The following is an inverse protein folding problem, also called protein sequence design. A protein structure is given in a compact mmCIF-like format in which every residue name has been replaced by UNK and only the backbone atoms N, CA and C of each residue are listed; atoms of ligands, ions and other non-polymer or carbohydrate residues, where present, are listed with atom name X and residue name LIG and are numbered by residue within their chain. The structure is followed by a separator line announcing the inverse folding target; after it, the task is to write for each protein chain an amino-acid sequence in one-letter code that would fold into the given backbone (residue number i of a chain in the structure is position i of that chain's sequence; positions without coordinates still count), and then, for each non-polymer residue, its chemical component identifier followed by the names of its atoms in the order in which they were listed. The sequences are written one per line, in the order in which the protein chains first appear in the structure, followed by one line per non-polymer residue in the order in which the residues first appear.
data_IF_997012690893
#
_entry.id   IF_997012690893
#
_cell.length_a   1.000
_cell.length_b   1.000
_cell.length_c   1.000
_cell.angle_alpha   90.00
_cell.angle_beta   90.00
_cell.angle_gamma   90.00
#
_symmetry.space_group_name_H-M   'P 1'
#
loop_
_entity.id
_entity.type
_entity.pdbx_description
1 polymer ?
#
# COMPACT_ATOMS: atom_id res chain seq x y z
N UNK A 1 -17.16 -7.41 -2.42
CA UNK A 1 -15.75 -6.80 -2.88
C UNK A 1 -15.47 -7.93 -4.05
N UNK A 2 -15.87 -7.16 -4.95
CA UNK A 2 -15.08 -8.13 -6.36
C UNK A 2 -13.85 -7.42 -6.81
N UNK A 3 -12.80 -8.53 -6.80
CA UNK A 3 -11.73 -8.70 -6.92
C UNK A 3 -11.86 -8.43 -9.11
N UNK A 4 -10.58 -7.18 -9.26
CA UNK A 4 -9.96 -7.08 -10.65
C UNK A 4 -9.77 -8.15 -11.40
N UNK A 5 -10.36 -7.94 -12.34
CA UNK A 5 -10.16 -9.43 -13.64
C UNK A 5 -8.40 -9.33 -13.59
N UNK A 6 -8.42 -10.59 -14.46
CA UNK A 6 -6.75 -10.68 -15.25
C UNK A 6 -6.44 -9.68 -16.16
N UNK A 7 -7.63 -9.52 -17.11
CA UNK A 7 -7.63 -8.25 -17.98
C UNK A 7 -6.88 -7.08 -17.65
N UNK A 8 -8.32 -6.73 -16.71
CA UNK A 8 -8.17 -5.41 -15.80
C UNK A 8 -6.98 -5.44 -15.31
N UNK A 9 -5.94 -6.67 -14.59
CA UNK A 9 -4.70 -6.57 -13.66
C UNK A 9 -3.48 -5.67 -14.93
N UNK A 10 -3.69 -7.17 -16.05
CA UNK A 10 -2.30 -6.43 -17.22
C UNK A 10 -2.56 -5.46 -17.58
N UNK A 11 -3.79 -4.46 -18.33
CA UNK A 11 -4.09 -3.43 -18.94
C UNK A 11 -3.69 -2.96 -17.82
N UNK A 12 -3.63 -2.93 -16.30
CA UNK A 12 -2.74 -1.48 -15.39
C UNK A 12 -1.88 -1.10 -15.20
N UNK A 13 -0.97 -2.69 -15.37
CA UNK A 13 0.50 -3.25 -15.32
C UNK A 13 0.74 -2.29 -16.48
N UNK A 14 0.62 -2.34 -17.94
CA UNK A 14 0.77 -1.75 -18.45
C UNK A 14 1.03 -0.12 -18.99
N UNK A 15 -0.31 0.41 -18.14
CA UNK A 15 -0.76 1.84 -17.54
C UNK A 15 0.34 2.48 -16.80
N UNK A 16 0.52 1.08 -15.72
CA UNK A 16 1.93 2.22 -14.42
C UNK A 16 3.16 2.46 -15.04
N UNK A 17 3.77 1.02 -16.24
CA UNK A 17 4.98 1.09 -16.93
C UNK A 17 4.89 2.14 -18.22
N UNK A 18 3.94 2.98 -18.58
CA UNK A 18 3.52 3.72 -19.86
C UNK A 18 3.81 5.31 -19.24
N UNK A 19 3.55 5.27 -18.26
CA UNK A 19 2.94 6.47 -17.43
C UNK A 19 4.14 6.82 -16.77
N UNK A 20 5.31 5.84 -15.81
CA UNK A 20 6.00 5.99 -15.39
C UNK A 20 5.47 6.28 -13.69
N UNK A 21 4.33 5.76 -13.59
CA UNK A 21 4.15 6.12 -12.37
C UNK A 21 4.70 5.34 -11.13
N UNK A 22 5.45 3.88 -11.52
CA UNK A 22 6.14 3.12 -10.70
C UNK A 22 7.59 2.91 -10.58
N UNK A 23 8.11 4.06 -10.43
CA UNK A 23 9.54 4.04 -10.75
C UNK A 23 10.09 3.24 -9.90
N UNK A 24 9.88 2.46 -9.24
CA UNK A 24 10.15 1.54 -7.87
C UNK A 24 9.45 0.09 -7.80
N UNK A 25 8.43 0.40 -9.01
CA UNK A 25 7.65 -1.23 -9.32
C UNK A 25 6.75 -2.08 -8.28
N UNK A 26 6.75 -1.06 -6.56
CA UNK A 26 6.54 -1.92 -5.96
C UNK A 26 4.75 -1.98 -6.24
N UNK A 27 4.28 -0.89 -6.64
CA UNK A 27 2.34 -1.34 -7.43
C UNK A 27 2.42 -2.68 -8.10
N UNK A 28 3.02 -2.18 -9.33
CA UNK A 28 3.51 -3.48 -10.33
C UNK A 28 3.44 -4.97 -9.68
N UNK A 29 4.47 -5.15 -8.49
CA UNK A 29 4.89 -6.43 -8.32
C UNK A 29 3.58 -6.92 -7.37
N UNK A 30 2.25 -5.85 -6.52
CA UNK A 30 1.10 -6.93 -6.49
C UNK A 30 0.15 -7.10 -7.31
N UNK A 31 0.44 -6.23 -7.99
CA UNK A 31 -0.61 -6.92 -9.75
C UNK A 31 0.62 -7.57 -10.49
N UNK A 32 1.45 -7.84 -10.44
CA UNK A 32 2.06 -9.37 -11.02
C UNK A 32 1.84 -10.64 -10.33
N UNK A 33 1.98 -10.34 -8.65
CA UNK A 33 1.84 -11.81 -8.07
C UNK A 33 0.19 -11.93 -8.12
N UNK A 34 -0.57 -11.09 -8.14
CA UNK A 34 -2.06 -11.56 -8.93
C UNK A 34 -2.27 -12.16 -9.91
N UNK A 35 -2.06 -12.31 -10.91
CA UNK A 35 -1.90 -12.20 -12.05
C UNK A 35 -2.09 -13.98 -12.03
N UNK A 36 -2.63 -14.99 -12.84
CA UNK A 36 -2.51 -16.50 -13.25
C UNK A 36 -1.00 -16.27 -14.25
N UNK A 37 -0.80 -17.76 -14.64
CA UNK A 37 0.29 -18.13 -15.23
C UNK A 37 0.27 -17.69 -16.63
N UNK A 38 -1.20 -17.39 -17.15
CA UNK A 38 -1.42 -17.16 -18.67
C UNK A 38 -1.34 -15.92 -18.94
N UNK A 39 -1.66 -14.48 -18.06
CA UNK A 39 -1.70 -13.37 -17.64
C UNK A 39 0.00 -12.77 -17.10
N UNK A 40 -0.06 -13.31 -16.21
CA UNK A 40 1.84 -12.95 -15.74
C UNK A 40 2.62 -13.26 -17.21
N UNK A 41 2.44 -14.24 -17.97
CA UNK A 41 3.30 -14.28 -19.43
C UNK A 41 3.40 -13.42 -20.01
N UNK A 42 2.68 -12.44 -19.74
CA UNK A 42 2.21 -11.32 -20.80
C UNK A 42 2.88 -10.11 -20.50
N UNK A 43 3.37 -10.23 -19.17
CA UNK A 43 4.17 -8.67 -18.50
C UNK A 43 5.50 -9.56 -17.81
N UNK A 44 5.76 -10.40 -17.74
CA UNK A 44 6.88 -10.57 -17.58
C UNK A 44 7.85 -10.66 -18.04
N UNK A 45 9.09 -9.92 -18.35
CA UNK A 45 10.00 -10.04 -19.71
C UNK A 45 10.74 -11.36 -19.20
N UNK A 46 11.20 -11.72 -20.46
CA UNK A 46 12.41 -13.22 -20.58
C UNK A 46 13.65 -13.13 -19.43
N UNK A 47 13.67 -11.56 -19.05
CA UNK A 47 15.30 -11.18 -18.29
C UNK A 47 15.13 -11.96 -16.59
N UNK A 48 14.04 -12.49 -16.17
CA UNK A 48 13.98 -12.69 -14.53
C UNK A 48 13.32 -13.84 -14.63
N UNK A 49 14.78 -15.00 -13.88
CA UNK A 49 13.98 -16.22 -13.59
C UNK A 49 13.66 -16.31 -12.04
N UNK A 50 12.71 -14.87 -12.26
CA UNK A 50 11.84 -14.99 -10.61
C UNK A 50 11.07 -16.17 -10.58
N UNK A 51 10.72 -17.16 -9.63
CA UNK A 51 10.17 -18.14 -9.06
C UNK A 51 9.00 -17.05 -8.60
N UNK A 52 8.30 -16.49 -9.90
CA UNK A 52 6.85 -16.33 -9.86
C UNK A 52 5.85 -17.31 -8.89
N UNK A 53 5.33 -16.86 -8.01
CA UNK A 53 3.88 -17.55 -7.17
C UNK A 53 3.01 -16.47 -7.01
N UNK A 54 2.26 -17.00 -7.69
CA UNK A 54 0.47 -15.96 -7.65
C UNK A 54 0.06 -16.29 -6.10
N UNK A 55 -0.62 -15.21 -6.00
CA UNK A 55 -1.25 -15.11 -4.74
C UNK A 55 -2.58 -14.97 -5.07
N UNK A 56 -3.15 -15.59 -4.19
CA UNK A 56 -4.62 -16.01 -4.39
C UNK A 56 -5.70 -15.09 -3.35
N UNK A 57 -5.05 -15.23 -1.82
CA UNK A 57 -5.32 -14.59 -1.13
C UNK A 57 -5.10 -13.45 -1.02
N UNK A 58 -5.41 -12.27 -1.43
CA UNK A 58 -5.22 -11.01 -1.75
C UNK A 58 -6.03 -10.09 -0.29
N UNK A 59 -6.74 -10.40 0.12
CA UNK A 59 -7.77 -9.77 1.37
C UNK A 59 -6.93 -9.75 2.52
N UNK A 60 -6.86 -11.67 2.87
CA UNK A 60 -5.53 -11.94 4.01
C UNK A 60 -4.02 -11.13 3.82
N UNK A 61 -3.98 -11.08 2.44
CA UNK A 61 -2.22 -9.94 2.57
C UNK A 61 -2.70 -9.07 2.67
N UNK A 62 -3.67 -8.34 2.06
CA UNK A 62 -3.87 -6.93 2.34
C UNK A 62 -4.05 -6.23 3.91
N UNK A 63 -4.72 -6.85 4.57
CA UNK A 63 -4.39 -7.06 6.07
C UNK A 63 -3.36 -6.76 6.75
N UNK A 64 -2.40 -8.28 6.48
CA UNK A 64 -1.26 -8.80 7.09
C UNK A 64 -0.31 -7.16 6.84
N UNK A 65 -0.50 -6.68 5.11
CA UNK A 65 0.28 -5.76 4.76
C UNK A 65 -0.17 -4.74 5.49
N UNK A 66 -0.85 -3.92 5.88
CA UNK A 66 -2.01 -2.82 7.01
C UNK A 66 -0.93 -3.35 7.95
N UNK A 67 -1.04 -4.21 8.74
CA UNK A 67 -0.07 -4.28 10.05
C UNK A 67 1.54 -3.79 9.68
N UNK A 68 1.68 -4.88 8.53
CA UNK A 68 3.74 -4.25 8.21
C UNK A 68 3.33 -2.85 7.97
N UNK A 69 2.46 -2.36 7.30
CA UNK A 69 2.29 -1.11 7.00
C UNK A 69 2.46 0.14 8.36
N UNK A 70 1.97 -0.02 8.97
CA UNK A 70 1.83 0.78 10.37
C UNK A 70 3.35 0.32 11.38
N UNK A 71 3.76 -0.64 11.31
CA UNK A 71 5.10 -1.03 11.96
C UNK A 71 5.93 0.23 11.41
N UNK A 72 5.91 0.31 10.16
CA UNK A 72 6.85 1.02 9.50
C UNK A 72 6.50 2.60 9.36
N UNK A 73 5.35 3.29 9.94
CA UNK A 73 5.04 4.21 10.61
C UNK A 73 6.34 4.93 11.46
N UNK A 74 5.37 3.88 12.49
CA UNK A 74 5.78 3.78 14.08
C UNK A 74 7.55 3.53 14.42
N UNK A 75 8.17 2.97 13.26
CA UNK A 75 9.64 2.87 13.31
C UNK A 75 9.74 4.34 12.63
N UNK A 76 9.88 5.05 12.07
CA UNK A 76 10.10 6.07 11.24
C UNK A 76 10.75 5.68 10.17
N UNK A 77 10.06 4.53 9.23
CA UNK A 77 10.78 4.12 8.21
C UNK A 77 10.16 5.03 6.87
N UNK A 78 10.85 5.88 6.20
CA UNK A 78 10.42 6.95 5.54
C UNK A 78 10.28 6.03 3.96
N UNK A 79 11.76 5.51 3.76
CA UNK A 79 11.02 4.58 2.30
C UNK A 79 10.22 3.89 2.61
N UNK A 80 10.46 3.14 3.48
CA UNK A 80 9.69 1.66 3.71
C UNK A 80 8.06 2.01 3.99
N UNK A 81 7.97 3.29 4.57
CA UNK A 81 6.60 3.55 4.39
C UNK A 81 6.07 3.56 2.97
N UNK A 82 6.76 4.70 2.29
CA UNK A 82 6.38 4.91 1.18
C UNK A 82 5.89 4.32 0.21
N UNK A 83 6.51 3.45 0.20
CA UNK A 83 6.60 1.83 -0.72
C UNK A 83 4.81 1.22 -0.10
N UNK A 84 5.17 1.31 1.30
CA UNK A 84 4.09 0.98 1.47
C UNK A 84 2.61 1.50 1.28
N UNK A 85 2.37 2.98 1.37
CA UNK A 85 1.45 3.58 0.89
C UNK A 85 1.10 3.09 -0.74
N UNK A 86 2.28 3.01 -1.19
CA UNK A 86 2.00 2.72 -2.69
C UNK A 86 1.33 1.17 -2.91
N UNK A 87 2.00 -0.15 -2.00
CA UNK A 87 1.63 -1.11 -2.04
C UNK A 87 -0.33 -1.74 -1.68
N UNK A 88 -0.75 -0.76 -0.64
CA UNK A 88 -1.87 -0.70 -0.23
C UNK A 88 -2.67 0.14 -0.92
N UNK A 89 -2.54 0.82 -1.80
CA UNK A 89 -3.47 1.47 -2.33
C UNK A 89 -3.93 0.87 -3.54
N UNK A 90 -2.36 -0.12 -4.11
CA UNK A 90 -2.48 -0.89 -5.21
C UNK A 90 -3.23 -2.24 -4.74
N UNK A 91 -3.27 -2.83 -3.58
CA UNK A 91 -4.21 -3.66 -2.70
C UNK A 91 -5.79 -3.08 -2.99
N UNK A 92 -6.15 -2.06 -2.61
CA UNK A 92 -7.16 -1.61 -2.46
C UNK A 92 -7.76 -1.64 -3.99
N UNK A 93 -7.28 -0.89 -4.93
CA UNK A 93 -7.77 -0.92 -6.15
C UNK A 93 -7.99 -2.31 -7.05
N UNK A 94 -6.88 -3.69 -6.77
CA UNK A 94 -6.86 -4.94 -7.10
C UNK A 94 -8.15 -5.37 -6.39
N UNK A 95 -8.49 -5.20 -4.89
CA UNK A 95 -9.77 -5.41 -4.41
C UNK A 95 -10.96 -5.45 -4.92
N UNK A 96 -11.26 -4.53 -6.02
CA UNK A 96 -12.49 -3.47 -6.42
C UNK A 96 -13.26 -2.36 -5.48
N UNK A 97 -11.85 -2.09 -4.62
CA UNK A 97 -12.13 -0.58 -3.37
C UNK A 97 -11.71 1.18 -4.21
N UNK A 98 -12.11 1.47 -5.11
CA UNK A 98 -11.96 2.76 -6.09
C UNK A 98 -12.31 3.73 -4.95
N UNK A 99 -13.42 3.64 -4.30
CA UNK A 99 -13.63 4.26 -3.03
C UNK A 99 -12.51 4.76 -2.14
N UNK A 100 -11.63 3.65 -1.33
CA UNK A 100 -10.44 3.40 -0.76
C UNK A 100 -9.50 4.18 -1.08
N UNK A 101 -9.08 3.99 -2.85
CA UNK A 101 -7.77 4.34 -3.44
C UNK A 101 -8.07 5.92 -3.17
N UNK A 102 -9.69 6.63 -4.11
CA UNK A 102 -9.70 7.84 -3.68
C UNK A 102 -9.43 8.26 -2.37
N UNK A 103 -10.28 7.89 -1.44
CA UNK A 103 -9.68 8.41 0.00
C UNK A 103 -8.14 8.49 0.27
N UNK A 104 -7.48 7.31 -0.20
CA UNK A 104 -6.17 7.51 0.19
C UNK A 104 -5.31 9.15 -0.38
N UNK A 105 -5.87 8.54 -2.06
CA UNK A 105 -4.79 10.05 -2.68
C UNK A 105 -5.42 10.90 -2.18
N UNK A 106 -6.51 11.44 -1.56
CA UNK A 106 -7.22 12.58 -1.25
C UNK A 106 -6.54 13.32 0.18
N UNK A 107 -5.86 11.98 1.45
CA UNK A 107 -5.20 12.40 1.98
C UNK A 107 -3.51 12.60 1.50
N UNK A 108 -3.34 13.27 2.47
CA UNK A 108 -1.94 14.06 2.61
C UNK A 108 -0.87 13.14 3.06
N UNK A 109 0.43 13.16 2.69
CA UNK A 109 1.48 12.58 3.07
C UNK A 109 2.23 12.87 4.32
N UNK A 110 1.82 13.71 5.39
CA UNK A 110 2.37 14.37 6.10
C UNK A 110 3.07 12.48 7.19
N UNK A 111 4.23 13.05 7.95
CA UNK A 111 4.42 11.55 9.03
C UNK A 111 4.33 10.37 8.85
N UNK A 112 5.16 10.15 7.47
CA UNK A 112 5.36 8.59 6.76
C UNK A 112 4.07 8.45 6.41
N UNK A 113 3.04 8.99 5.82
CA UNK A 113 2.19 8.06 5.35
C UNK A 113 0.89 8.12 6.27
N UNK A 114 0.44 8.05 7.40
CA UNK A 114 -0.40 7.59 8.44
C UNK A 114 -1.66 8.20 8.34
N UNK A 115 -1.76 9.08 7.30
CA UNK A 115 -2.97 9.53 7.40
C UNK A 115 -3.37 8.69 6.24
N UNK A 116 -2.68 8.38 4.80
CA UNK A 116 -3.37 7.39 3.33
C UNK A 116 -3.43 5.92 4.24
N UNK A 117 -2.53 5.62 5.43
CA UNK A 117 -2.74 4.22 5.34
C UNK A 117 -4.00 3.98 6.72
N UNK A 118 -4.47 5.57 7.04
CA UNK A 118 -5.82 5.34 8.00
C UNK A 118 -6.60 5.02 7.41
N UNK A 119 -6.56 6.29 5.91
CA UNK A 119 -7.56 5.73 5.13
C UNK A 119 -7.99 4.41 4.26
N UNK A 120 -7.01 4.09 4.40
CA UNK A 120 -7.12 2.44 3.64
C UNK A 120 -7.84 1.55 4.95
N UNK A 121 -7.35 1.57 6.54
CA UNK A 121 -7.94 0.83 7.38
C UNK A 121 -9.17 1.04 7.42
N UNK A 122 -9.58 2.27 7.59
CA UNK A 122 -11.20 2.96 7.68
C UNK A 122 -12.15 2.30 6.75
N UNK A 123 -11.66 2.16 5.29
CA UNK A 123 -12.44 2.23 4.03
C UNK A 123 -12.46 0.91 4.09
N UNK A 124 -11.84 -0.10 4.82
CA UNK A 124 -12.33 -1.52 5.02
C UNK A 124 -12.68 -2.07 5.95
N UNK A 125 -13.33 -1.12 7.42
CA UNK A 125 -13.25 -1.24 8.81
C UNK A 125 -12.29 -1.87 9.72
N UNK A 126 -10.86 -1.82 9.13
CA UNK A 126 -9.83 -2.89 9.70
C UNK A 126 -9.10 -2.07 10.94
N UNK A 127 -8.97 -2.44 11.95
CA UNK A 127 -8.23 -1.92 13.21
C UNK A 127 -6.95 -0.82 11.96
N UNK A 128 -6.47 0.29 12.79
CA UNK A 128 -5.32 1.18 12.25
C UNK A 128 -4.72 1.58 13.82
N UNK A 129 -5.64 1.45 14.68
CA UNK A 129 -4.85 1.61 16.24
C UNK A 129 -4.64 0.31 17.17
N UNK A 130 -3.27 -0.01 17.25
CA UNK A 130 -3.19 -1.27 18.28
C UNK A 130 -2.16 -1.20 19.06
N UNK A 131 -2.43 -1.70 20.69
CA UNK A 131 -1.22 -1.40 21.52
C UNK A 131 -1.06 -0.10 22.37
N UNK A 132 0.56 -0.13 22.82
CA UNK A 132 0.92 1.51 23.67
C UNK A 132 1.31 2.31 22.60
N UNK A 133 1.20 2.12 21.46
CA UNK A 133 1.66 3.28 20.95
C UNK A 133 0.73 4.01 19.92
N UNK A 134 -0.78 3.62 20.21
CA UNK A 134 -1.90 4.27 19.83
C UNK A 134 -2.26 5.68 19.99
N UNK A 135 -1.70 6.19 21.06
CA UNK A 135 -1.51 7.77 20.98
C UNK A 135 -1.08 8.73 19.80
N UNK A 136 0.37 7.95 20.04
CA UNK A 136 1.10 8.58 18.55
C UNK A 136 1.14 8.23 17.27
N UNK A 137 0.32 6.99 16.87
CA UNK A 137 -0.23 6.98 15.81
C UNK A 137 -1.41 7.65 15.33
N UNK A 138 -2.18 7.81 16.27
CA UNK A 138 -3.52 8.49 16.18
C UNK A 138 -3.25 9.91 15.96
N UNK A 139 -2.05 10.75 16.23
CA UNK A 139 -1.40 11.90 16.37
C UNK A 139 -0.84 11.63 14.87
N UNK A 140 -0.28 11.28 14.33
CA UNK A 140 0.25 10.91 12.94
C UNK A 140 -0.90 10.52 12.05
N UNK A 141 -1.75 9.54 12.57
CA UNK A 141 -2.98 10.21 11.35
C UNK A 141 -3.33 11.18 10.69
N UNK A 142 -3.77 12.46 12.12
CA UNK A 142 -4.46 13.62 12.36
C UNK A 142 -3.19 14.39 11.91
N UNK A 143 -2.05 14.17 10.84
CA UNK A 143 -0.73 14.96 10.23
C UNK A 143 -0.21 15.08 11.27
N UNK A 144 -0.52 15.12 12.98
CA UNK A 144 0.63 15.62 13.89
C UNK A 144 1.93 14.86 14.20
N UNK A 145 2.62 15.49 14.98
CA UNK A 145 3.97 14.94 15.24
C UNK A 145 3.68 14.00 16.22
N UNK A 146 3.97 12.34 16.08
CA UNK A 146 4.23 11.75 16.95
C UNK A 146 4.38 11.98 18.55
N UNK A 147 5.11 12.83 19.17
CA UNK A 147 5.43 13.34 19.79
C UNK A 147 5.27 14.89 20.10
N UNK A 148 4.04 15.59 21.03
CA UNK A 148 3.95 17.20 21.02
C UNK A 148 5.39 17.63 21.37
N UNK A 149 6.14 17.23 22.54
CA UNK A 149 7.28 18.20 22.87
C UNK A 149 8.15 17.80 21.88
N UNK A 150 8.49 17.15 20.44
CA UNK A 150 8.91 17.13 18.90
C UNK A 150 9.90 15.72 19.16
N UNK A 151 9.93 15.08 18.26
CA UNK A 151 10.70 13.74 18.02
C UNK A 151 11.86 13.62 17.37
N UNK A 152 12.56 13.20 18.77
CA UNK A 152 14.43 12.86 17.70
C UNK A 152 14.20 11.97 16.89
N UNK A 153 13.28 10.79 16.40
CA UNK A 153 13.33 10.06 15.19
C UNK A 153 13.06 11.31 13.63
N UNK A 154 12.93 11.82 13.96
CA UNK A 154 12.13 12.82 12.89
C UNK A 154 10.67 12.31 12.80
N UNK A 155 9.70 13.23 12.97
CA UNK A 155 8.40 13.42 12.44
C UNK A 155 8.50 14.56 11.18
N UNK A 156 8.23 14.27 10.92
CA UNK A 156 8.36 15.18 9.28
C UNK A 156 7.24 16.43 9.24
N UNK A 157 7.45 17.61 9.45
CA UNK A 157 6.73 18.97 9.61
C UNK A 157 5.19 18.34 8.45
#
# INVERSE_FOLDING_TARGET
MTIRTQEEIVTRVWALRANRQDILGFREDVLVEALDLDHVRQVLTPRHPVEWTQRVDHETYARDYLDFAIGKIIDHRGNSASRSVDKLSELAWLLGRDDIVAGMDHAGYPMYGAPKVKAFADGFGWPFLDGDDGLALARMADGQQCDPQGCERGCAD
#
